data_IF_911711889979
#
_entry.id   IF_911711889979
#
_cell.length_a   1.000
_cell.length_b   1.000
_cell.length_c   1.000
_cell.angle_alpha   90.00
_cell.angle_beta   90.00
_cell.angle_gamma   90.00
#
_symmetry.space_group_name_H-M   'P 1'
#
loop_
_entity.id
_entity.type
_entity.pdbx_description
1 polymer ?
#
# COMPACT_ATOMS: atom_id res chain seq x y z
N UNK A 1 9.37 -5.21 -0.45
CA UNK A 1 8.07 -5.30 -0.92
C UNK A 1 7.03 -5.41 0.32
N UNK A 2 5.89 -5.10 0.27
CA UNK A 2 4.88 -4.48 1.36
C UNK A 2 3.35 -5.40 0.73
N UNK A 3 2.68 -5.67 1.30
CA UNK A 3 1.20 -6.19 1.88
C UNK A 3 0.34 -5.68 1.92
N UNK A 4 -0.49 -4.87 1.61
CA UNK A 4 -1.52 -4.30 2.03
C UNK A 4 -2.99 -5.08 1.76
N UNK A 5 -3.60 -5.20 2.90
CA UNK A 5 -4.99 -5.83 2.51
C UNK A 5 -6.19 -4.12 2.38
N UNK A 6 -6.72 -4.19 1.24
CA UNK A 6 -7.86 -2.78 1.36
C UNK A 6 -9.56 -3.31 2.47
N UNK A 7 -9.83 -2.58 2.82
CA UNK A 7 -11.30 -2.81 3.90
C UNK A 7 -12.30 -3.40 3.27
N UNK A 8 -12.29 -2.67 1.78
CA UNK A 8 -13.59 -3.00 0.65
C UNK A 8 -13.23 -3.31 -0.63
N UNK A 9 -13.85 -3.02 -1.63
CA UNK A 9 -13.74 -3.06 -2.96
C UNK A 9 -12.83 -2.07 -3.40
N UNK A 10 -12.93 -0.83 -3.50
CA UNK A 10 -12.50 0.50 -3.56
C UNK A 10 -10.74 -0.16 -3.37
N UNK A 11 -9.93 0.56 -3.96
CA UNK A 11 -8.46 0.06 -4.14
C UNK A 11 -7.89 1.16 -5.02
N UNK A 12 -6.55 1.52 -4.86
CA UNK A 12 -6.22 2.44 -5.78
C UNK A 12 -5.14 1.47 -7.12
N UNK A 13 -5.30 2.51 -8.06
CA UNK A 13 -4.95 2.28 -9.22
C UNK A 13 -3.64 1.39 -8.93
N UNK A 14 -2.81 0.79 -10.01
CA UNK A 14 -1.82 0.24 -10.22
C UNK A 14 -0.57 1.90 -10.70
N UNK A 15 0.44 1.90 -9.93
CA UNK A 15 1.11 2.88 -9.81
C UNK A 15 0.75 4.36 -8.96
N UNK A 16 -0.35 4.16 -8.28
CA UNK A 16 -0.48 4.98 -6.93
C UNK A 16 0.52 5.00 -6.30
N UNK A 17 0.44 6.43 -5.72
CA UNK A 17 1.75 6.52 -4.24
C UNK A 17 0.77 6.61 -3.48
N UNK A 18 1.55 5.26 -2.49
CA UNK A 18 1.21 5.26 -1.18
C UNK A 18 2.17 6.10 0.44
N UNK A 19 1.08 6.58 1.14
CA UNK A 19 1.63 7.45 1.94
C UNK A 19 1.42 6.94 3.61
N UNK A 20 1.99 7.47 4.22
CA UNK A 20 1.86 6.89 5.57
C UNK A 20 1.12 8.32 6.34
N UNK A 21 0.93 8.03 7.65
CA UNK A 21 -0.40 9.01 8.71
C UNK A 21 0.21 10.61 8.63
N UNK A 22 1.95 10.69 8.12
CA UNK A 22 2.75 11.76 8.37
C UNK A 22 2.28 12.35 6.95
N UNK A 23 2.13 11.73 6.22
CA UNK A 23 1.47 12.12 4.45
C UNK A 23 3.00 11.79 3.91
N UNK A 24 4.11 11.32 4.36
CA UNK A 24 5.54 11.48 3.65
C UNK A 24 4.69 9.54 2.55
N UNK A 25 5.39 10.12 1.54
CA UNK A 25 5.63 9.03 0.18
C UNK A 25 6.29 7.35 0.89
N UNK A 26 5.56 6.94 0.87
CA UNK A 26 6.46 5.31 1.75
C UNK A 26 6.67 4.13 0.54
N UNK A 27 5.78 4.49 -0.41
CA UNK A 27 6.29 3.41 -1.93
C UNK A 27 4.75 3.47 -3.04
N UNK A 28 4.81 2.77 -3.63
CA UNK A 28 4.29 2.76 -4.80
C UNK A 28 3.13 1.30 -4.36
N UNK A 29 2.17 1.36 -5.25
CA UNK A 29 1.48 0.24 -5.92
C UNK A 29 1.79 -0.17 -7.06
N UNK A 30 2.21 -1.57 -6.67
CA UNK A 30 2.58 -2.69 -8.29
C UNK A 30 1.82 -3.75 -8.43
N UNK A 31 0.99 -3.79 -8.08
CA UNK A 31 0.03 -5.13 -8.41
C UNK A 31 -1.66 -5.26 -7.28
N UNK A 32 -2.29 -5.62 -7.53
CA UNK A 32 -3.39 -5.97 -7.12
C UNK A 32 -4.22 -7.27 -7.44
N UNK A 33 -4.38 -7.74 -6.24
CA UNK A 33 -4.70 -9.12 -6.18
C UNK A 33 -5.31 -9.81 -5.64
N UNK A 34 -6.21 -10.81 -5.40
CA UNK A 34 -6.64 -11.61 -4.38
C UNK A 34 -8.81 -11.17 -4.36
N UNK A 35 -9.45 -11.66 -3.44
CA UNK A 35 -10.56 -11.27 -3.35
C UNK A 35 -11.12 -9.76 -3.93
N UNK A 36 -11.86 -9.40 -4.86
CA UNK A 36 -12.55 -8.61 -5.70
C UNK A 36 -13.22 -7.55 -4.55
N UNK A 37 -13.98 -8.35 -3.31
CA UNK A 37 -14.89 -7.66 -2.10
C UNK A 37 -13.54 -6.85 -0.99
N UNK A 38 -12.30 -7.66 -1.16
CA UNK A 38 -11.42 -6.90 0.02
C UNK A 38 -9.56 -7.51 -1.15
N UNK A 39 -9.44 -6.86 -1.45
CA UNK A 39 -8.05 -7.11 -2.39
C UNK A 39 -6.70 -6.70 -1.65
N UNK A 40 -6.06 -7.23 -1.98
CA UNK A 40 -4.74 -6.81 -1.91
C UNK A 40 -3.99 -6.09 -2.74
N UNK A 41 -2.91 -5.27 -2.44
CA UNK A 41 -2.32 -4.69 -3.15
C UNK A 41 -0.85 -4.92 -2.62
N UNK A 42 0.47 -4.85 -3.83
CA UNK A 42 1.37 -4.73 -3.54
C UNK A 42 1.88 -4.00 -3.91
N UNK A 43 2.78 -3.50 -2.44
CA UNK A 43 3.31 -2.02 -2.71
C UNK A 43 5.03 -2.10 -2.69
N UNK A 44 5.97 -1.49 -3.79
CA UNK A 44 7.22 -1.53 -3.15
C UNK A 44 7.79 0.06 -2.77
N UNK A 45 8.16 -0.44 -1.30
CA UNK A 45 8.59 0.80 -0.97
C UNK A 45 9.61 1.64 -2.15
N UNK A 46 10.09 2.73 -0.96
CA UNK A 46 10.95 3.65 -1.40
C UNK A 46 12.27 3.40 -0.46
N UNK A 47 13.40 3.31 -1.49
CA UNK A 47 14.65 2.94 -0.68
C UNK A 47 15.03 3.67 0.98
N UNK A 48 14.45 4.53 1.22
CA UNK A 48 14.76 4.86 2.43
C UNK A 48 13.84 4.23 3.54
N UNK A 49 12.99 3.87 3.34
CA UNK A 49 11.66 2.61 4.07
C UNK A 49 12.28 1.58 4.05
N UNK A 50 12.73 1.31 5.49
CA UNK A 50 12.66 -0.27 6.09
C UNK A 50 11.23 -0.90 6.26
N UNK A 51 11.20 -2.22 5.20
CA UNK A 51 9.55 -2.50 4.77
C UNK A 51 9.14 -2.63 6.36
N UNK A 52 9.70 -3.59 7.06
CA UNK A 52 9.53 -4.12 8.57
C UNK A 52 8.82 -3.46 9.37
N UNK A 53 8.95 -1.76 9.45
CA UNK A 53 8.53 -0.75 10.05
C UNK A 53 7.05 -0.57 9.69
N UNK A 54 6.98 -0.90 8.32
CA UNK A 54 4.94 -0.78 7.86
C UNK A 54 4.55 -1.54 8.27
N UNK A 55 4.91 -2.85 8.95
CA UNK A 55 3.83 -3.78 9.63
C UNK A 55 3.41 -3.41 10.39
N UNK A 56 1.75 -3.84 10.11
CA UNK A 56 0.41 -3.09 11.27
C UNK A 56 -0.01 -1.14 11.37
N UNK A 57 1.17 -1.20 10.38
CA UNK A 57 0.35 0.63 10.03
C UNK A 57 -0.47 0.33 9.27
N UNK A 58 -1.59 1.43 9.16
CA UNK A 58 -2.43 1.99 7.88
C UNK A 58 -1.54 2.69 7.19
N UNK A 59 -1.94 1.90 5.89
CA UNK A 59 -1.19 3.24 4.63
C UNK A 59 -2.69 3.87 4.02
N UNK A 60 -2.16 5.40 3.10
CA UNK A 60 -3.55 5.82 2.49
C UNK A 60 -2.70 6.10 1.32
N UNK A 61 -3.56 6.33 0.37
CA UNK A 61 -3.49 6.98 -0.57
C UNK A 61 -4.53 8.22 -1.22
N UNK A 62 -3.89 9.26 -1.97
CA UNK A 62 -4.86 10.09 -2.42
C UNK A 62 -5.03 9.88 -3.94
#
# INVERSE_FOLDING_TARGET
MAVVQCPEETHPDIGTMVIDESLDTVGRVVDVFGPVERPYLAVSPVDSVHPPALVGQPLYYR
#
